data_IF_118576977818
#
_entry.id   IF_118576977818
#
_cell.length_a   1.000
_cell.length_b   1.000
_cell.length_c   1.000
_cell.angle_alpha   90.00
_cell.angle_beta   90.00
_cell.angle_gamma   90.00
#
_symmetry.space_group_name_H-M   'P 1'
#
loop_
_entity.id
_entity.type
_entity.pdbx_description
1 polymer ?
#
# COMPACT_ATOMS: atom_id res chain seq x y z
N UNK A 1 -15.72 16.42 -15.36
CA UNK A 1 -14.77 15.73 -15.69
C UNK A 1 -13.28 16.08 -14.76
N UNK A 2 -13.17 17.08 -14.34
CA UNK A 2 -12.53 17.68 -13.65
C UNK A 2 -12.42 17.22 -12.17
N UNK A 3 -12.91 16.86 -11.43
CA UNK A 3 -13.58 16.75 -10.03
C UNK A 3 -13.38 15.15 -9.57
N UNK A 4 -13.39 14.01 -10.55
CA UNK A 4 -12.88 12.71 -10.35
C UNK A 4 -11.74 12.57 -10.28
N UNK A 5 -10.97 13.30 -10.93
CA UNK A 5 -9.26 13.43 -11.13
C UNK A 5 -8.71 13.97 -9.73
N UNK A 6 -9.41 14.91 -9.40
CA UNK A 6 -9.16 15.91 -7.69
C UNK A 6 -9.08 15.20 -6.85
N UNK A 7 -9.99 14.01 -7.20
CA UNK A 7 -10.57 13.52 -6.35
C UNK A 7 -9.51 12.60 -5.93
N UNK A 8 -8.83 11.59 -6.95
CA UNK A 8 -7.66 10.75 -6.62
C UNK A 8 -6.39 11.75 -6.95
N UNK A 9 -6.40 12.97 -7.19
CA UNK A 9 -5.46 13.62 -6.88
C UNK A 9 -5.11 13.84 -5.38
N UNK A 10 -6.05 13.69 -4.33
CA UNK A 10 -6.04 14.28 -2.63
C UNK A 10 -5.94 12.92 -2.53
N UNK A 11 -6.48 12.20 -2.71
CA UNK A 11 -6.71 10.68 -2.25
C UNK A 11 -5.10 10.33 -2.50
N UNK A 12 -4.29 10.04 -3.58
CA UNK A 12 -3.09 9.74 -3.58
C UNK A 12 -1.97 10.41 -3.26
N UNK A 13 -2.44 12.03 -2.47
CA UNK A 13 -2.09 13.04 -1.79
C UNK A 13 -1.79 12.90 -0.13
N UNK A 14 -2.50 11.93 -0.04
CA UNK A 14 -2.30 11.69 1.52
C UNK A 14 -1.46 10.49 1.90
N UNK A 15 -1.06 9.91 1.05
CA UNK A 15 0.59 9.53 0.65
C UNK A 15 1.50 10.10 1.44
N UNK A 16 1.80 10.86 0.53
CA UNK A 16 2.63 12.32 1.00
C UNK A 16 2.48 12.91 2.02
N UNK A 17 1.35 12.80 2.55
CA UNK A 17 1.31 13.23 3.97
C UNK A 17 1.49 12.23 5.28
N UNK A 18 0.79 10.88 5.11
CA UNK A 18 1.52 10.13 5.49
C UNK A 18 2.94 10.23 6.05
N UNK A 19 3.41 10.37 4.74
CA UNK A 19 5.10 9.97 4.55
C UNK A 19 5.79 11.27 5.56
N UNK A 20 5.24 12.35 5.04
CA UNK A 20 5.74 13.66 5.83
C UNK A 20 5.61 13.32 7.18
N UNK A 21 4.75 12.74 8.07
CA UNK A 21 4.00 12.32 9.55
C UNK A 21 5.37 11.80 9.95
N UNK A 22 5.76 10.83 9.01
CA UNK A 22 6.55 9.12 9.24
C UNK A 22 8.01 10.48 9.68
N UNK A 23 8.41 10.74 9.10
CA UNK A 23 9.86 11.75 8.75
C UNK A 23 9.68 12.71 9.62
N UNK A 24 8.66 13.43 10.29
CA UNK A 24 8.37 14.28 11.94
C UNK A 24 9.28 14.33 12.90
N UNK A 25 10.69 14.26 12.74
CA UNK A 25 11.30 13.82 13.95
C UNK A 25 12.78 13.50 13.54
N UNK A 26 13.46 13.01 15.14
CA UNK A 26 14.94 12.52 14.92
C UNK A 26 15.10 11.05 14.44
N UNK A 27 15.83 10.65 13.87
CA UNK A 27 16.21 9.34 13.54
C UNK A 27 15.52 8.34 13.98
N UNK A 28 15.07 7.49 13.62
CA UNK A 28 13.64 6.23 14.52
C UNK A 28 14.71 5.55 15.21
N UNK A 29 14.58 4.97 15.98
CA UNK A 29 15.32 4.16 17.19
C UNK A 29 14.56 2.73 16.58
N UNK A 30 15.90 1.92 16.70
CA UNK A 30 15.35 0.19 16.32
C UNK A 30 14.10 0.03 16.77
N UNK A 31 13.70 0.49 17.53
CA UNK A 31 12.29 -0.23 18.05
C UNK A 31 11.48 0.50 17.67
N UNK A 32 11.19 1.69 17.50
CA UNK A 32 10.36 2.42 16.80
C UNK A 32 9.93 1.99 14.81
N UNK A 33 11.21 1.67 14.50
CA UNK A 33 11.58 1.23 13.43
C UNK A 33 10.74 -0.35 13.31
N UNK A 34 11.14 -1.11 13.88
CA UNK A 34 10.77 -2.93 13.91
C UNK A 34 8.81 -2.58 14.49
N UNK A 35 8.57 -1.88 15.39
CA UNK A 35 6.97 -1.24 15.24
C UNK A 35 6.30 -0.82 14.16
N UNK A 36 7.10 0.04 12.90
CA UNK A 36 6.25 0.63 12.33
C UNK A 36 6.60 -0.81 11.20
N UNK A 37 7.36 -1.40 11.18
CA UNK A 37 7.24 -2.59 10.10
C UNK A 37 6.18 -3.72 10.17
N UNK A 38 6.04 -3.44 11.61
CA UNK A 38 4.90 -4.70 12.34
C UNK A 38 3.77 -4.00 11.86
N UNK A 39 3.21 -2.40 12.11
CA UNK A 39 2.16 -1.43 11.96
C UNK A 39 1.68 -1.75 10.47
N UNK A 40 2.99 -1.61 9.79
CA UNK A 40 2.80 -1.53 7.94
C UNK A 40 2.30 -3.15 7.74
N UNK A 41 2.69 -4.20 8.23
CA UNK A 41 2.45 -5.60 8.23
C UNK A 41 0.97 -5.91 8.05
N UNK A 42 0.33 -5.38 9.46
CA UNK A 42 -0.80 -5.02 9.92
C UNK A 42 -1.78 -4.49 9.05
N UNK A 43 -1.42 -3.20 8.57
CA UNK A 43 -2.37 -2.58 7.81
C UNK A 43 -2.63 -3.57 6.33
N UNK A 44 -1.29 -3.52 6.12
CA UNK A 44 -1.34 -4.28 4.70
C UNK A 44 -2.33 -5.97 4.54
N UNK A 45 -1.98 -6.86 5.75
CA UNK A 45 -2.91 -8.05 5.86
C UNK A 45 -4.30 -7.31 6.29
N UNK A 46 -4.73 -6.53 7.06
CA UNK A 46 -5.90 -5.76 6.94
C UNK A 46 -6.64 -5.67 5.64
N UNK A 47 -6.24 -4.80 4.84
CA UNK A 47 -6.97 -4.34 3.35
C UNK A 47 -6.98 -5.42 2.81
N UNK A 48 -5.51 -6.18 2.63
CA UNK A 48 -5.98 -7.31 1.55
C UNK A 48 -7.38 -8.15 2.02
N UNK A 49 -6.98 -8.56 3.62
CA UNK A 49 -8.18 -9.75 3.70
C UNK A 49 -9.34 -9.23 3.59
N UNK A 50 -9.82 -8.14 4.10
CA UNK A 50 -11.15 -6.93 4.39
C UNK A 50 -11.89 -6.70 3.53
N UNK A 51 -10.84 -6.23 2.91
CA UNK A 51 -11.35 -5.27 1.88
C UNK A 51 -10.97 -5.70 0.32
N UNK A 52 -9.59 -6.26 -0.16
CA UNK A 52 -9.39 -6.04 -1.81
C UNK A 52 -9.67 -7.69 -2.14
N UNK A 53 -9.54 -8.48 -1.17
CA UNK A 53 -9.98 -9.95 -1.25
C UNK A 53 -11.40 -10.27 -1.87
N UNK A 54 -11.81 -9.56 -0.21
CA UNK A 54 -13.79 -10.19 -0.63
C UNK A 54 -14.40 -8.70 -1.68
N UNK A 55 -13.60 -7.43 -1.82
CA UNK A 55 -14.17 -6.95 -3.09
C UNK A 55 -14.47 -7.24 -4.38
N UNK A 56 -13.28 -8.07 -4.34
CA UNK A 56 -13.20 -9.05 -5.87
C UNK A 56 -13.81 -10.28 -5.78
N UNK A 57 -14.05 -11.14 -4.73
CA UNK A 57 -14.61 -12.09 -4.94
C UNK A 57 -16.38 -11.76 -4.93
N UNK A 58 -16.76 -10.56 -4.64
CA UNK A 58 -18.48 -9.59 -4.65
C UNK A 58 -18.23 -9.38 -6.00
N UNK A 59 -17.24 -8.91 -6.91
CA UNK A 59 -17.80 -8.69 -8.00
C UNK A 59 -18.63 -9.48 -9.18
N UNK A 60 -19.55 -8.80 -9.26
CA UNK A 60 -20.81 -9.23 -10.29
C UNK A 60 -19.97 -10.02 -11.48
N UNK A 61 -20.02 -11.29 -11.66
CA UNK A 61 -19.36 -11.63 -12.83
C UNK A 61 -18.02 -12.40 -13.04
N UNK A 62 -17.32 -12.49 -11.73
CA UNK A 62 -16.77 -12.93 -11.40
C UNK A 62 -16.84 -14.46 -10.40
N UNK A 63 -16.11 -15.37 -10.92
CA UNK A 63 -16.66 -16.32 -9.71
C UNK A 63 -15.14 -16.73 -8.89
N UNK A 64 -15.57 -16.95 -7.52
CA UNK A 64 -15.01 -17.04 -6.50
C UNK A 64 -13.72 -18.22 -6.64
N UNK A 65 -14.06 -18.64 -7.27
CA UNK A 65 -12.84 -19.82 -7.31
C UNK A 65 -11.58 -19.32 -8.54
N UNK A 66 -12.10 -18.14 -9.62
CA UNK A 66 -11.06 -17.28 -10.23
C UNK A 66 -10.60 -15.99 -9.13
N UNK A 67 -11.62 -15.95 -8.81
CA UNK A 67 -10.79 -14.28 -7.60
C UNK A 67 -10.13 -15.15 -6.74
N UNK A 68 -10.40 -16.56 -5.37
CA UNK A 68 -9.14 -16.43 -4.87
C UNK A 68 -8.11 -17.57 -5.95
N UNK A 69 -8.21 -18.02 -6.73
CA UNK A 69 -7.19 -18.43 -8.07
C UNK A 69 -6.39 -17.56 -8.05
N UNK A 70 -6.94 -16.06 -8.21
CA UNK A 70 -5.63 -14.76 -9.19
C UNK A 70 -4.98 -14.04 -7.37
N UNK A 71 -5.73 -14.60 -6.57
CA UNK A 71 -4.88 -14.52 -5.09
C UNK A 71 -3.90 -15.17 -4.83
N UNK A 72 -3.87 -16.46 -4.91
CA UNK A 72 -2.99 -17.46 -5.04
C UNK A 72 -2.20 -17.17 -6.43
N UNK A 73 -1.90 -16.73 -7.19
CA UNK A 73 -1.08 -15.98 -8.51
C UNK A 73 -0.59 -15.08 -7.96
N UNK A 74 -1.09 -14.01 -7.27
CA UNK A 74 -0.62 -13.04 -6.49
C UNK A 74 0.72 -13.41 -5.52
N UNK A 75 -0.16 -14.44 -4.36
CA UNK A 75 0.87 -14.54 -3.32
C UNK A 75 2.39 -15.39 -3.89
N UNK A 76 2.22 -16.44 -5.10
CA UNK A 76 3.27 -17.29 -6.01
C UNK A 76 4.11 -16.23 -6.46
N UNK A 77 3.20 -15.02 -6.72
CA UNK A 77 4.10 -14.13 -7.58
C UNK A 77 5.03 -13.13 -7.04
N UNK A 78 4.74 -12.60 -5.62
CA UNK A 78 5.22 -12.29 -4.68
C UNK A 78 6.98 -12.79 -4.84
N UNK A 79 6.43 -14.62 -4.51
CA UNK A 79 8.45 -15.10 -4.74
C UNK A 79 9.16 -15.34 -5.57
N UNK A 80 8.14 -14.62 -7.01
CA UNK A 80 8.79 -14.37 -8.46
C UNK A 80 9.45 -13.05 -8.39
N UNK A 81 8.53 -11.69 -7.87
CA UNK A 81 9.21 -10.20 -7.86
C UNK A 81 10.60 -10.72 -7.05
N UNK A 82 9.87 -11.26 -6.21
CA UNK A 82 11.98 -11.47 -4.80
C UNK A 82 12.90 -12.12 -5.19
N UNK A 83 12.48 -13.08 -6.27
CA UNK A 83 13.53 -13.19 -7.00
C UNK A 83 14.30 -12.54 -8.23
N UNK A 84 13.60 -11.90 -8.67
CA UNK A 84 13.85 -11.29 -10.02
C UNK A 84 14.36 -10.26 -9.23
N UNK A 85 14.14 -9.13 -8.11
CA UNK A 85 14.49 -8.19 -7.78
C UNK A 85 16.35 -8.30 -7.40
N UNK A 86 16.51 -9.37 -6.96
CA UNK A 86 18.12 -9.75 -6.59
C UNK A 86 19.16 -9.13 -6.84
N UNK A 87 18.76 -8.90 -8.62
CA UNK A 87 19.91 -8.93 -9.58
C UNK A 87 20.40 -7.21 -9.92
N UNK A 88 19.18 -6.48 -9.69
CA UNK A 88 19.38 -5.25 -9.90
C UNK A 88 20.31 -4.95 -8.39
N UNK A 89 21.00 -4.25 -8.32
CA UNK A 89 21.78 -3.63 -7.03
C UNK A 89 20.74 -2.85 -6.31
N UNK A 90 20.24 -3.40 -5.37
CA UNK A 90 19.33 -2.20 -4.81
C UNK A 90 19.66 -0.70 -4.30
N UNK A 91 21.89 -1.33 -4.18
CA UNK A 91 22.65 -0.38 -3.72
C UNK A 91 22.73 0.60 -4.91
N UNK A 92 22.35 0.11 -5.79
CA UNK A 92 22.23 1.71 -7.00
C UNK A 92 20.64 2.24 -7.50
N UNK A 93 19.67 2.17 -6.78
CA UNK A 93 18.66 2.93 -6.71
C UNK A 93 18.43 4.07 -6.03
N UNK A 94 19.30 3.67 -4.42
CA UNK A 94 19.28 4.75 -3.24
C UNK A 94 20.86 5.02 -2.67
N UNK A 95 21.25 6.35 -2.76
CA UNK A 95 22.34 6.45 -2.50
C UNK A 95 23.23 6.01 -1.37
N UNK A 96 24.91 5.78 -1.34
CA UNK A 96 25.53 5.44 -0.43
C UNK A 96 25.10 5.11 0.99
N UNK A 97 24.94 4.40 1.84
CA UNK A 97 24.40 4.20 2.95
C UNK A 97 24.98 5.09 4.33
N UNK A 98 24.45 5.26 5.43
CA UNK A 98 25.16 5.51 6.56
C UNK A 98 25.86 4.02 7.19
N UNK A 99 26.77 3.70 7.47
CA UNK A 99 27.57 3.24 8.10
C UNK A 99 27.31 1.84 8.69
N UNK A 100 25.25 1.50 8.75
CA UNK A 100 24.71 0.64 9.94
C UNK A 100 23.63 0.09 9.16
N UNK A 101 23.50 0.79 8.35
CA UNK A 101 22.14 0.01 7.24
C UNK A 101 21.82 -1.30 6.52
N UNK A 102 21.22 -2.24 6.89
CA UNK A 102 21.20 -3.52 6.85
C UNK A 102 20.90 -4.02 4.82
N UNK A 103 21.91 -5.08 4.20
CA UNK A 103 21.59 -5.22 3.08
C UNK A 103 19.49 -5.66 2.83
N UNK A 104 18.81 -6.21 3.92
CA UNK A 104 17.59 -6.15 4.00
C UNK A 104 16.88 -5.86 4.39
N UNK A 105 16.94 -4.12 5.00
CA UNK A 105 16.20 -2.83 5.09
C UNK A 105 16.39 -2.36 3.87
N UNK A 106 17.19 -2.11 2.86
CA UNK A 106 17.07 -1.78 1.94
C UNK A 106 16.17 -2.75 0.75
N UNK A 107 16.44 -3.63 0.89
CA UNK A 107 15.61 -4.64 -0.07
C UNK A 107 13.99 -4.39 0.55
N UNK A 108 13.57 -4.39 1.61
CA UNK A 108 12.68 -4.30 2.36
C UNK A 108 12.00 -3.23 1.68
N UNK A 109 12.83 -1.74 2.06
CA UNK A 109 12.02 -0.46 1.52
C UNK A 109 11.58 -0.62 0.18
N UNK A 110 12.56 -1.25 -0.96
CA UNK A 110 12.00 -0.81 -2.23
C UNK A 110 10.84 -2.00 -2.25
N UNK A 111 10.46 -3.40 -1.68
CA UNK A 111 9.62 -4.09 -2.60
C UNK A 111 8.23 -3.42 -1.78
N UNK A 112 8.19 -2.82 -0.63
CA UNK A 112 7.31 -2.08 0.20
C UNK A 112 6.95 -0.84 -0.49
N UNK A 113 8.11 0.02 -0.89
CA UNK A 113 7.43 1.00 -1.88
C UNK A 113 6.83 0.40 -3.46
N UNK A 114 7.01 -0.70 -3.97
CA UNK A 114 6.64 -1.37 -5.08
C UNK A 114 5.21 -1.59 -4.70
N UNK A 115 5.18 -2.87 -3.67
CA UNK A 115 3.84 -3.60 -3.00
C UNK A 115 2.97 -2.49 -2.79
N UNK A 116 3.14 -1.48 -2.04
CA UNK A 116 2.02 -0.19 -2.31
C UNK A 116 1.86 0.35 -3.16
N UNK A 117 2.75 0.96 -4.25
CA UNK A 117 2.74 1.15 -5.66
C UNK A 117 1.73 0.36 -6.00
N UNK A 118 1.76 -1.31 -6.53
CA UNK A 118 0.82 -1.83 -6.87
C UNK A 118 -0.62 -2.04 -6.19
N UNK A 119 -0.93 -1.40 -5.13
CA UNK A 119 -2.04 -1.81 -4.42
C UNK A 119 -2.32 -0.26 -4.86
N UNK A 120 -2.07 0.93 -4.78
CA UNK A 120 -2.39 2.36 -5.07
C UNK A 120 -2.45 2.13 -6.29
N UNK A 121 -2.27 1.65 -7.40
CA UNK A 121 -2.84 1.60 -8.65
C UNK A 121 -4.29 1.89 -9.16
N UNK A 122 -4.47 0.36 -8.72
CA UNK A 122 -5.88 0.05 -9.17
C UNK A 122 -6.87 0.85 -8.15
N UNK A 123 -6.26 1.22 -7.08
CA UNK A 123 -7.56 2.05 -5.97
C UNK A 123 -7.77 3.28 -6.75
N UNK A 124 -6.71 4.20 -7.50
CA UNK A 124 -6.52 5.31 -8.38
C UNK A 124 -7.51 5.13 -9.37
N UNK A 125 -7.72 3.47 -10.53
CA UNK A 125 -8.88 3.81 -11.33
C UNK A 125 -10.34 3.50 -10.34
N UNK A 126 -9.81 2.74 -9.40
CA UNK A 126 -11.51 3.02 -8.73
C UNK A 126 -12.15 3.92 -8.13
N UNK A 127 -11.50 4.48 -7.76
CA UNK A 127 -11.72 6.11 -7.17
C UNK A 127 -12.35 7.11 -8.36
N UNK A 128 -10.92 6.98 -9.24
CA UNK A 128 -11.62 8.16 -10.51
C UNK A 128 -13.07 7.38 -11.33
N UNK A 129 -13.16 6.21 -11.75
CA UNK A 129 -14.09 5.53 -12.45
C UNK A 129 -15.40 5.57 -11.29
N UNK A 130 -15.45 5.53 -9.92
CA UNK A 130 -16.69 5.65 -8.99
C UNK A 130 -17.04 7.16 -9.27
N UNK A 131 -16.17 7.91 -8.85
CA UNK A 131 -16.66 9.68 -9.06
C UNK A 131 -16.54 10.04 -10.18
N UNK A 132 -16.51 9.13 -11.47
CA UNK A 132 -16.97 9.66 -12.80
C UNK A 132 -18.27 9.04 -12.86
N UNK A 133 -18.70 8.25 -12.47
CA UNK A 133 -19.97 7.82 -12.57
C UNK A 133 -21.33 8.16 -11.39
N UNK A 134 -21.17 8.00 -10.01
CA UNK A 134 -21.66 8.89 -9.09
C UNK A 134 -20.41 9.53 -8.18
N UNK A 135 -21.07 10.90 -7.90
CA UNK A 135 -20.37 11.78 -7.36
C UNK A 135 -20.25 11.69 -6.05
N UNK A 136 -21.09 11.41 -5.35
CA UNK A 136 -21.41 11.38 -4.14
C UNK A 136 -20.57 10.31 -3.76
N UNK A 137 -20.63 9.08 -4.36
CA UNK A 137 -19.81 7.68 -3.91
C UNK A 137 -18.57 8.36 -3.97
N UNK A 138 -18.03 8.89 -5.03
CA UNK A 138 -17.19 9.14 -5.04
C UNK A 138 -16.28 9.88 -4.18
N UNK A 139 -17.08 10.68 -3.61
CA UNK A 139 -16.51 11.98 -2.35
C UNK A 139 -16.35 10.77 -1.24
N UNK A 140 -17.20 10.05 -1.13
CA UNK A 140 -17.06 8.95 -0.08
C UNK A 140 -15.74 8.13 -0.53
N UNK A 141 -15.51 7.44 -1.26
CA UNK A 141 -14.47 6.75 -1.49
C UNK A 141 -13.09 7.20 -1.72
N UNK A 142 -12.97 8.88 -2.53
CA UNK A 142 -11.92 9.35 -2.01
C UNK A 142 -11.34 10.05 -0.89
N UNK A 143 -12.28 9.77 -0.09
CA UNK A 143 -12.36 10.54 1.54
C UNK A 143 -11.97 8.99 2.04
N UNK A 144 -12.08 7.94 2.03
CA UNK A 144 -11.44 6.25 2.53
C UNK A 144 -10.32 6.57 2.36
N UNK A 145 -10.21 6.63 1.00
CA UNK A 145 -8.80 6.04 0.20
C UNK A 145 -7.75 6.93 1.21
N UNK A 146 -8.11 8.28 1.09
CA UNK A 146 -7.20 9.51 1.38
C UNK A 146 -6.83 9.24 3.62
N UNK A 147 -8.23 8.60 3.76
CA UNK A 147 -7.73 8.02 5.44
C UNK A 147 -6.97 7.03 5.63
N UNK A 148 -6.78 6.27 4.94
CA UNK A 148 -6.19 4.98 4.42
C UNK A 148 -4.24 5.24 3.80
N UNK A 149 -4.52 6.09 2.87
CA UNK A 149 -2.84 6.31 2.57
C UNK A 149 -2.46 7.26 3.85
N UNK A 150 -2.88 7.47 4.41
CA UNK A 150 -2.14 8.33 5.52
C UNK A 150 -1.27 7.52 6.22
N UNK A 151 -1.62 6.17 7.12
CA UNK A 151 -1.36 5.41 7.73
C UNK A 151 0.08 4.29 6.56
N UNK A 152 -0.64 4.51 5.37
CA UNK A 152 0.62 3.47 4.04
C UNK A 152 1.63 4.23 3.74
N UNK A 153 1.63 5.94 3.56
CA UNK A 153 3.04 7.07 3.11
C UNK A 153 3.54 6.47 4.70
N UNK A 154 3.10 6.40 6.22
CA UNK A 154 3.90 6.51 7.52
C UNK A 154 4.72 5.06 7.00
N UNK A 155 4.21 4.14 6.43
CA UNK A 155 4.32 2.38 6.87
C UNK A 155 6.22 2.43 5.59
N UNK A 156 5.58 3.24 4.58
CA UNK A 156 6.58 3.34 3.57
C UNK A 156 7.95 4.31 3.92
N UNK A 157 7.89 5.18 4.62
CA UNK A 157 8.43 6.68 4.53
C UNK A 157 9.76 5.91 5.87
N UNK A 158 9.05 5.09 7.18
CA UNK A 158 10.16 4.57 8.21
C UNK A 158 11.47 3.99 7.86
N UNK A 159 10.95 2.69 7.02
CA UNK A 159 11.72 1.72 6.45
C UNK A 159 12.92 2.54 5.28
N UNK A 160 12.86 3.55 4.25
CA UNK A 160 13.24 3.98 3.61
C UNK A 160 14.11 5.26 4.15
N UNK A 161 13.55 5.63 5.38
CA UNK A 161 14.35 6.68 6.42
C UNK A 161 15.23 6.22 7.23
N UNK A 162 15.13 5.11 7.66
CA UNK A 162 16.39 3.88 7.85
C UNK A 162 17.10 3.60 7.35
N UNK A 163 16.87 2.75 6.15
CA UNK A 163 17.51 2.19 4.94
C UNK A 163 18.54 3.64 4.34
N UNK A 164 18.26 4.88 4.17
CA UNK A 164 19.08 6.43 3.34
C UNK A 164 19.18 7.37 4.29
N UNK A 165 18.84 7.30 5.81
CA UNK A 165 19.24 8.36 6.26
C UNK A 165 19.15 9.44 6.11
N UNK A 166 18.12 9.57 5.13
CA UNK A 166 17.71 10.95 4.17
C UNK A 166 16.18 10.88 4.40
N UNK A 167 15.43 11.79 5.02
CA UNK A 167 13.84 12.16 4.89
C UNK A 167 13.27 12.85 3.84
N UNK A 168 14.52 13.55 3.28
CA UNK A 168 13.60 13.86 1.38
C UNK A 168 13.82 12.29 0.90
N UNK A 169 14.50 11.79 0.69
CA UNK A 169 14.64 10.54 0.01
C UNK A 169 12.97 9.58 0.64
N UNK A 170 12.88 9.53 2.46
CA UNK A 170 11.73 9.02 2.71
C UNK A 170 10.45 9.00 1.75
N UNK A 171 10.16 10.69 2.10
CA UNK A 171 8.91 11.43 1.60
C UNK A 171 8.91 11.21 0.08
N UNK A 172 10.46 11.05 -0.84
CA UNK A 172 10.06 11.15 -2.64
C UNK A 172 9.77 9.49 -2.48
N UNK A 173 10.57 8.67 -2.29
CA UNK A 173 10.11 7.44 -2.50
C UNK A 173 8.73 6.58 -2.01
N UNK A 174 8.11 6.98 -0.59
CA UNK A 174 6.71 7.03 0.09
C UNK A 174 5.75 7.90 -0.93
N UNK A 175 6.28 8.96 -1.69
CA UNK A 175 5.55 9.57 -2.65
C UNK A 175 5.63 9.30 -3.83
N UNK A 176 6.58 8.50 -4.37
CA UNK A 176 5.97 7.61 -5.62
C UNK A 176 5.50 6.31 -5.57
N UNK A 177 4.74 5.71 -4.33
CA UNK A 177 3.67 5.02 -4.26
C UNK A 177 2.34 5.49 -4.41
N UNK A 178 2.18 6.81 -3.27
CA UNK A 178 1.21 7.57 -4.10
C UNK A 178 1.07 8.10 -5.43
N UNK A 179 2.04 8.54 -5.80
CA UNK A 179 1.69 8.31 -7.81
C UNK A 179 1.30 7.95 -8.28
N UNK A 180 1.69 5.97 -8.16
CA UNK A 180 1.00 4.99 -8.48
C UNK A 180 -0.92 5.48 -8.52
N UNK A 181 -1.26 5.45 -7.32
CA UNK A 181 -2.74 5.78 -7.63
C UNK A 181 -3.13 7.14 -8.86
N UNK A 182 -2.25 8.21 -8.69
CA UNK A 182 -2.94 9.31 -9.59
C UNK A 182 -2.70 8.64 -11.36
N UNK A 183 -1.78 7.99 -11.47
CA UNK A 183 -1.29 7.50 -12.36
C UNK A 183 -2.21 6.61 -12.73
N UNK A 184 -3.10 5.53 -11.81
CA UNK A 184 -4.12 4.67 -12.14
C UNK A 184 -5.51 5.37 -12.18
N UNK A 185 -5.65 6.75 -12.00
CA UNK A 185 -7.14 7.88 -12.38
C UNK A 185 -6.59 8.16 -13.71
N UNK A 186 -5.42 9.14 -13.39
CA UNK A 186 -5.45 9.55 -14.61
C UNK A 186 -5.23 8.45 -16.24
N UNK A 187 -5.19 7.34 -16.11
CA UNK A 187 -4.98 6.12 -17.01
C UNK A 187 -6.74 6.01 -16.77
N UNK A 188 -7.03 5.69 -15.16
CA UNK A 188 -8.74 5.52 -16.01
C UNK A 188 -9.54 6.52 -16.67
N UNK A 189 -8.83 7.84 -16.61
CA UNK A 189 -9.59 9.26 -17.43
C UNK A 189 -9.03 9.07 -19.15
N UNK A 190 -7.64 8.87 -19.34
CA UNK A 190 -6.95 8.85 -20.59
C UNK A 190 -8.02 7.69 -21.25
N UNK A 191 -7.99 6.66 -21.10
CA UNK A 191 -7.55 5.86 -22.43
C UNK A 191 -9.08 4.37 -21.68
N UNK A 192 -9.35 4.90 -20.19
CA UNK A 192 -10.20 3.65 -19.64
C UNK A 192 -12.05 3.63 -19.56
N UNK A 193 -12.19 4.77 -19.50
CA UNK A 193 -13.70 5.52 -19.46
C UNK A 193 -14.49 4.22 -19.83
N UNK A 194 -14.80 3.43 -20.84
CA UNK A 194 -15.28 2.10 -20.62
C UNK A 194 -14.85 0.55 -20.62
N UNK A 195 -13.31 0.45 -21.10
CA UNK A 195 -12.48 -0.45 -21.74
C UNK A 195 -11.92 -1.75 -20.60
N UNK A 196 -11.60 -1.57 -19.50
CA UNK A 196 -11.77 -2.64 -17.88
C UNK A 196 -12.46 -3.32 -17.56
N UNK A 197 -12.74 -4.03 -17.97
CA UNK A 197 -13.80 -5.13 -17.27
C UNK A 197 -13.56 -4.91 -15.50
N UNK A 198 -14.83 -5.19 -15.29
CA UNK A 198 -15.20 -5.27 -13.43
C UNK A 198 -14.27 -6.49 -12.59
N UNK A 199 -14.27 -7.44 -13.69
CA UNK A 199 -13.82 -8.94 -13.54
C UNK A 199 -12.22 -8.78 -13.47
N UNK A 200 -11.61 -8.23 -14.74
CA UNK A 200 -10.59 -7.84 -14.99
C UNK A 200 -9.79 -6.96 -13.25
N UNK A 201 -10.23 -6.20 -13.12
CA UNK A 201 -10.32 -5.39 -11.71
C UNK A 201 -10.35 -5.92 -10.59
N UNK A 202 -11.26 -6.47 -10.44
CA UNK A 202 -11.50 -7.79 -9.23
C UNK A 202 -10.38 -9.04 -9.58
N UNK A 203 -9.91 -9.16 -10.37
CA UNK A 203 -8.64 -10.06 -10.79
C UNK A 203 -7.65 -9.43 -10.46
N UNK A 204 -7.15 -8.33 -10.69
CA UNK A 204 -5.81 -7.58 -10.46
C UNK A 204 -5.88 -7.07 -9.06
N UNK A 205 -7.44 -7.02 -8.24
CA UNK A 205 -7.21 -6.80 -6.90
C UNK A 205 -7.15 -8.31 -6.39
N UNK A 206 -7.47 -8.99 -6.35
CA UNK A 206 -7.29 -10.28 -5.70
C UNK A 206 -5.57 -10.76 -5.70
N UNK A 207 -5.18 -10.35 -6.79
CA UNK A 207 -3.51 -10.84 -7.14
C UNK A 207 -2.96 -9.84 -6.04
N UNK A 208 -3.86 -9.09 -5.83
CA UNK A 208 -2.04 -7.61 -5.13
C UNK A 208 -2.42 -8.32 -3.98
N UNK A 209 -4.34 -8.09 -2.95
CA UNK A 209 -3.69 -8.55 -2.59
C UNK A 209 -3.39 -9.86 -1.41
N UNK A 210 -2.96 -10.92 -2.66
CA UNK A 210 -1.73 -11.94 -2.67
C UNK A 210 -0.80 -11.43 -2.36
N UNK A 211 0.23 -10.16 -3.14
CA UNK A 211 1.69 -9.87 -2.71
C UNK A 211 1.60 -9.40 -1.28
N UNK A 212 0.49 -8.28 -1.30
CA UNK A 212 1.05 -7.81 -0.07
C UNK A 212 0.41 -8.64 1.21
N UNK A 213 -0.06 -9.72 1.26
CA UNK A 213 -0.41 -11.20 2.55
C UNK A 213 0.94 -11.28 2.42
N UNK A 214 1.91 -11.62 1.42
CA UNK A 214 3.24 -12.65 1.07
C UNK A 214 4.34 -11.62 1.74
N UNK A 215 4.19 -10.57 1.25
CA UNK A 215 5.01 -9.09 1.72
C UNK A 215 4.83 -8.75 2.98
N UNK A 216 3.88 -9.26 3.30
CA UNK A 216 4.03 -8.93 5.16
C UNK A 216 4.09 -9.75 6.13
N UNK A 217 4.12 -11.04 5.38
CA UNK A 217 4.72 -12.20 6.09
C UNK A 217 5.95 -12.72 6.14
N UNK A 218 6.35 -12.56 4.56
CA UNK A 218 7.66 -13.24 4.55
C UNK A 218 8.84 -12.37 4.44
N UNK A 219 8.62 -10.87 4.27
CA UNK A 219 9.36 -9.98 4.46
C UNK A 219 9.51 -8.55 5.53
N UNK A 220 8.04 -8.07 5.60
CA UNK A 220 7.91 -7.12 6.89
C UNK A 220 8.49 -7.69 8.39
N UNK A 221 7.16 -8.80 8.90
CA UNK A 221 7.58 -9.12 10.19
C UNK A 221 8.58 -10.08 10.50
N UNK A 222 9.29 -10.77 9.44
CA UNK A 222 10.79 -10.78 9.76
C UNK A 222 12.18 -9.84 10.38
N UNK A 223 11.77 -8.81 9.15
CA UNK A 223 12.81 -7.66 9.36
C UNK A 223 12.52 -7.02 10.62
N UNK A 224 11.02 -6.78 11.29
CA UNK A 224 10.39 -6.57 12.17
C UNK A 224 11.05 -7.27 13.09
N UNK A 225 11.39 -7.93 13.26
CA UNK A 225 11.96 -8.92 14.57
C UNK A 225 13.85 -9.02 14.55
N UNK A 226 13.87 -9.11 12.97
CA UNK A 226 15.52 -8.85 12.87
C UNK A 226 16.04 -7.49 13.68
N UNK A 227 15.43 -6.12 13.46
CA UNK A 227 15.54 -5.10 13.82
C UNK A 227 15.54 -4.93 15.34
N UNK A 228 14.79 -5.39 16.06
CA UNK A 228 14.73 -5.22 17.05
C UNK A 228 14.15 -6.95 17.79
N UNK A 229 15.16 -7.91 18.05
CA UNK A 229 15.21 -8.84 18.74
C UNK A 229 14.62 -9.30 19.84
N UNK A 230 14.12 -8.02 21.02
CA UNK A 230 14.01 -8.36 22.42
C UNK A 230 11.94 -8.07 22.46
N UNK A 231 12.18 -7.03 21.39
CA UNK A 231 10.43 -6.96 21.10
C UNK A 231 9.13 -7.91 20.02
N UNK A 232 8.50 -8.30 20.11
CA UNK A 232 7.31 -8.91 19.41
C UNK A 232 6.86 -7.87 18.46
N UNK A 233 7.07 -8.02 17.09
CA UNK A 233 6.40 -7.66 15.81
C UNK A 233 5.03 -7.48 15.93
N UNK A 234 4.41 -8.71 16.51
CA UNK A 234 2.90 -8.61 16.82
C UNK A 234 2.10 -7.58 17.34
N UNK A 235 3.06 -6.51 18.23
CA UNK A 235 2.43 -5.09 18.95
C UNK A 235 2.06 -4.69 17.97
N UNK A 236 3.13 -4.20 17.03
CA UNK A 236 2.88 -3.58 15.83
C UNK A 236 1.72 -3.87 14.76
N UNK A 237 1.41 -5.38 14.19
CA UNK A 237 0.89 -5.67 13.64
C UNK A 237 -0.78 -5.89 14.13
N UNK A 238 -1.09 -6.04 14.82
CA UNK A 238 -2.37 -5.71 15.96
C UNK A 238 -2.73 -4.11 16.04
N UNK A 239 -1.55 -3.66 15.99
CA UNK A 239 -1.82 -1.81 15.88
C UNK A 239 -2.58 -1.34 14.86
N UNK A 240 -1.62 -1.70 13.70
CA UNK A 240 -1.73 -1.50 12.55
C UNK A 240 -3.14 -1.92 12.06
N UNK A 241 -3.25 -3.54 12.48
CA UNK A 241 -5.01 -3.70 11.93
C UNK A 241 -5.99 -3.19 12.59
N UNK A 242 -5.66 -2.48 14.28
CA UNK A 242 -6.78 -2.09 14.31
C UNK A 242 -7.41 -0.93 13.90
N UNK A 243 -6.08 0.26 13.83
CA UNK A 243 -6.03 1.40 13.36
C UNK A 243 -6.90 1.74 11.86
N UNK A 244 -6.19 0.48 11.02
CA UNK A 244 -7.16 0.55 9.63
C UNK A 244 -8.74 -0.40 9.82
N UNK A 245 -8.81 -0.86 10.88
CA UNK A 245 -10.13 -1.65 10.91
C UNK A 245 -10.88 -0.85 11.43
N UNK A 246 -10.83 0.19 12.19
CA UNK A 246 -11.39 1.56 12.71
C UNK A 246 -11.89 2.45 11.55
N UNK A 247 -10.58 2.47 10.62
CA UNK A 247 -10.92 3.81 9.43
C UNK A 247 -11.71 3.34 8.52
N UNK A 248 -11.80 1.64 8.58
CA UNK A 248 -12.64 0.95 7.48
C UNK A 248 -14.08 1.65 8.20
N UNK A 249 -14.06 1.05 9.41
CA UNK A 249 -15.73 0.63 10.23
C UNK A 249 -15.91 2.12 10.47
N UNK A 250 -15.13 3.08 10.57
CA UNK A 250 -15.97 4.66 10.54
C UNK A 250 -16.28 5.15 9.32
N UNK A 251 -15.95 4.51 8.17
CA UNK A 251 -16.42 5.17 6.38
C UNK A 251 -17.23 4.58 6.90
N UNK A 252 -17.53 2.94 6.78
CA UNK A 252 -18.79 2.10 6.78
C UNK A 252 -19.63 3.06 7.15
N UNK A 253 -19.84 2.91 8.72
CA UNK A 253 -20.88 3.89 9.38
C UNK A 253 -20.87 5.22 8.93
N UNK A 254 -19.97 5.91 8.49
CA UNK A 254 -20.36 7.37 8.26
C UNK A 254 -21.10 7.77 6.92
N UNK A 255 -22.07 6.43 6.43
CA UNK A 255 -22.73 6.61 5.03
C UNK A 255 -22.54 6.98 3.91
N UNK A 256 -20.88 7.14 3.70
CA UNK A 256 -19.95 7.38 2.42
C UNK A 256 -19.73 6.17 1.57
N UNK A 257 -19.96 4.80 1.81
CA UNK A 257 -19.50 3.66 1.02
C UNK A 257 -20.98 2.53 1.00
N UNK A 258 -22.05 3.47 1.12
CA UNK A 258 -23.49 2.36 0.66
C UNK A 258 -24.08 2.90 -0.34
#
# INVERSE_FOLDING_TARGET
>A
MSVPLILTLLAGGATFIGALLGVLGQKPSNRLLAFSLGFAAGIMLLISLMEMLPAALGEEGMSPVLGYGMFIVGLLGYFALDRLLPHAHPQDLIDPPPAHASRNLRRTALLLTLGISLHNFPEGIATYVTASTNLELGFGIALAVALHNIPEGLAVAGPVYAATGSRRKAVIWAGLSGMAEILGGVLAWLILGTMVSPVVMAAIMAAVAGIMVALSVDELMPLAKEIDPHNNPSYGVLCGMSVMGLSLTLLQTSGLSG
#
